data_IF_408665678021
#
_entry.id   IF_408665678021
#
_cell.length_a   1.000
_cell.length_b   1.000
_cell.length_c   1.000
_cell.angle_alpha   90.00
_cell.angle_beta   90.00
_cell.angle_gamma   90.00
#
_symmetry.space_group_name_H-M   'P 1'
#
loop_
_entity.id
_entity.type
_entity.pdbx_description
1 polymer ?
#
# COMPACT_ATOMS: atom_id res chain seq x y z
N UNK A 1 -52.79 -4.10 11.92
CA UNK A 1 -51.90 -3.75 13.22
C UNK A 1 -51.69 -2.38 12.85
N UNK A 2 -51.20 -2.03 13.42
CA UNK A 2 -51.28 -0.41 13.91
C UNK A 2 -49.83 0.71 13.10
N UNK A 3 -50.36 1.82 13.15
CA UNK A 3 -49.81 2.72 12.54
C UNK A 3 -48.15 3.27 13.34
N UNK A 4 -47.68 4.09 12.89
CA UNK A 4 -46.85 4.77 13.49
C UNK A 4 -45.65 5.47 12.73
N UNK A 5 -45.78 6.56 12.29
CA UNK A 5 -45.26 8.38 11.82
C UNK A 5 -44.57 8.18 13.08
N UNK A 6 -43.14 8.92 12.78
CA UNK A 6 -42.85 10.05 13.27
C UNK A 6 -41.28 10.68 13.07
N UNK A 7 -41.47 11.84 12.81
CA UNK A 7 -39.85 12.56 12.51
C UNK A 7 -39.56 13.28 13.54
N UNK A 8 -38.13 13.34 13.59
CA UNK A 8 -37.35 14.25 14.29
C UNK A 8 -35.96 14.84 13.58
N UNK A 9 -35.93 15.88 13.07
CA UNK A 9 -34.61 16.44 12.75
C UNK A 9 -33.47 17.27 14.39
N UNK A 10 -32.91 18.26 13.98
CA UNK A 10 -31.58 17.89 14.24
C UNK A 10 -31.26 18.85 15.70
N UNK A 11 -29.97 18.70 16.50
CA UNK A 11 -29.64 19.44 17.34
C UNK A 11 -28.40 19.74 17.12
N UNK A 12 -28.03 20.94 17.11
CA UNK A 12 -26.58 21.96 16.98
C UNK A 12 -25.84 21.98 18.16
N UNK A 13 -25.00 21.47 18.54
CA UNK A 13 -23.46 22.43 18.96
C UNK A 13 -22.51 21.91 19.11
N UNK A 14 -20.76 22.14 18.36
CA UNK A 14 -20.23 23.27 19.18
C UNK A 14 -18.78 22.28 20.08
N UNK A 15 -17.64 21.94 19.78
CA UNK A 15 -16.68 22.26 20.63
C UNK A 15 -15.37 22.26 19.87
N UNK A 16 -14.70 23.75 20.22
CA UNK A 16 -14.08 24.11 19.59
C UNK A 16 -12.45 23.78 19.68
N UNK A 17 -11.58 24.36 18.95
CA UNK A 17 -9.95 24.14 19.53
C UNK A 17 -9.27 23.57 18.38
N UNK A 18 -7.81 23.80 17.62
CA UNK A 18 -7.12 24.93 17.73
C UNK A 18 -6.21 24.96 16.31
N UNK A 19 -6.14 25.77 15.64
CA UNK A 19 -5.10 26.14 14.62
C UNK A 19 -3.32 25.94 15.69
N UNK A 20 -2.50 25.27 14.67
CA UNK A 20 -0.99 25.24 15.12
C UNK A 20 -0.48 25.29 13.80
N UNK A 21 -0.09 26.65 13.52
CA UNK A 21 1.28 26.94 12.12
C UNK A 21 2.26 26.38 12.72
N UNK A 22 3.21 25.66 11.32
CA UNK A 22 4.31 25.10 10.96
C UNK A 22 4.61 26.07 9.89
N UNK A 23 5.48 27.29 10.09
CA UNK A 23 6.42 27.80 8.94
C UNK A 23 7.52 27.03 8.30
N UNK A 24 7.77 27.15 6.64
CA UNK A 24 9.02 27.49 6.31
C UNK A 24 9.97 25.91 6.76
N UNK A 25 10.51 25.96 5.37
CA UNK A 25 11.91 25.72 5.04
C UNK A 25 12.13 25.25 3.45
N UNK A 26 12.54 26.25 2.89
CA UNK A 26 12.95 26.62 1.12
C UNK A 26 14.19 25.54 1.44
N UNK A 27 14.35 24.55 0.52
CA UNK A 27 15.95 23.78 0.35
C UNK A 27 16.30 24.79 -1.79
N UNK A 28 17.54 25.56 -1.47
CA UNK A 28 18.15 26.07 -2.46
C UNK A 28 19.02 25.06 -2.81
N UNK A 29 19.35 24.47 -3.68
CA UNK A 29 20.14 24.35 -4.16
C UNK A 29 20.87 24.85 -5.70
N UNK A 30 21.77 25.47 -5.85
CA UNK A 30 22.06 26.65 -6.44
C UNK A 30 23.12 25.33 -7.89
N UNK A 31 23.28 25.39 -8.89
CA UNK A 31 24.24 25.26 -9.94
C UNK A 31 24.12 26.30 -10.85
N UNK A 32 25.15 27.25 -10.56
CA UNK A 32 25.50 27.81 -12.52
C UNK A 32 25.95 27.19 -13.26
N UNK A 33 25.83 27.80 -14.34
CA UNK A 33 26.95 28.32 -15.42
C UNK A 33 26.24 29.72 -16.30
N UNK A 34 27.19 30.50 -16.34
CA UNK A 34 27.34 31.71 -17.43
C UNK A 34 27.16 31.31 -18.61
N UNK A 35 26.26 32.61 -20.18
CA UNK A 35 26.44 33.79 -20.00
C UNK A 35 26.27 34.12 -20.97
N UNK A 36 25.40 35.60 -21.08
CA UNK A 36 25.68 36.62 -22.16
C UNK A 36 24.73 37.75 -21.85
N UNK A 37 24.86 38.79 -21.86
CA UNK A 37 23.92 40.18 -21.90
C UNK A 37 23.66 40.54 -23.42
N UNK A 38 22.57 41.34 -23.66
CA UNK A 38 22.56 42.43 -22.70
C UNK A 38 21.03 43.40 -23.57
N UNK A 39 20.54 44.00 -22.67
CA UNK A 39 19.43 45.32 -23.24
C UNK A 39 17.77 44.89 -22.92
N UNK A 40 17.18 45.67 -22.17
CA UNK A 40 17.07 47.24 -21.80
C UNK A 40 16.07 47.00 -20.92
N UNK A 41 16.59 48.35 -19.82
CA UNK A 41 15.72 49.23 -18.70
C UNK A 41 14.90 50.55 -19.41
N UNK A 42 14.19 50.77 -18.51
CA UNK A 42 14.15 52.35 -18.43
C UNK A 42 14.14 52.36 -17.17
N UNK A 43 15.12 53.05 -16.53
CA UNK A 43 15.07 54.00 -15.55
C UNK A 43 13.75 54.81 -15.07
N UNK A 44 13.07 54.76 -13.64
CA UNK A 44 13.27 56.18 -12.90
C UNK A 44 12.01 57.05 -13.17
N UNK A 45 11.53 57.08 -12.10
CA UNK A 45 11.28 58.50 -10.87
C UNK A 45 9.74 58.07 -10.15
N UNK A 46 9.92 58.62 -8.46
CA UNK A 46 9.04 58.97 -7.77
C UNK A 46 8.41 60.18 -7.64
N UNK A 47 7.04 60.79 -7.55
CA UNK A 47 6.34 61.55 -7.32
C UNK A 47 6.34 61.99 -5.66
N UNK A 48 7.23 62.52 -4.66
CA UNK A 48 6.78 63.30 -4.32
C UNK A 48 5.33 63.46 -3.27
N UNK A 49 5.85 62.82 -1.94
CA UNK A 49 5.12 62.96 -0.69
C UNK A 49 4.44 64.64 -0.36
N UNK A 50 3.37 64.76 -0.63
CA UNK A 50 2.17 65.58 -0.16
C UNK A 50 1.89 65.43 1.39
N UNK A 51 2.29 66.66 1.73
CA UNK A 51 2.22 66.62 3.54
C UNK A 51 0.75 66.57 4.15
N UNK A 52 1.10 66.17 5.32
CA UNK A 52 -0.02 65.44 6.63
C UNK A 52 -0.49 67.16 6.65
N UNK A 53 -1.50 66.97 6.62
CA UNK A 53 -2.42 68.39 7.88
C UNK A 53 -2.50 68.04 9.30
N UNK A 54 -1.93 68.88 9.82
CA UNK A 54 -1.63 68.48 11.39
C UNK A 54 -3.57 68.58 11.92
N UNK A 55 -3.69 67.23 13.05
CA UNK A 55 -5.31 67.39 13.77
C UNK A 55 -5.32 68.50 14.56
N UNK A 56 -6.00 69.30 14.05
CA UNK A 56 -6.88 70.26 15.34
C UNK A 56 -7.55 69.70 16.66
N UNK A 57 -6.87 69.94 17.63
CA UNK A 57 -7.96 69.28 18.76
C UNK A 57 -9.08 70.44 19.01
N UNK A 58 -10.08 70.31 18.91
CA UNK A 58 -10.59 70.83 20.08
C UNK A 58 -11.19 70.10 20.99
N UNK A 59 -10.73 69.47 22.19
CA UNK A 59 -10.89 69.53 23.46
C UNK A 59 -11.11 71.20 24.40
N UNK A 60 -12.26 71.32 24.64
CA UNK A 60 -13.03 72.41 25.65
C UNK A 60 -14.27 72.32 25.63
N UNK A 61 -15.18 71.11 26.04
CA UNK A 61 -16.64 71.16 26.83
C UNK A 61 -17.58 72.33 26.86
N UNK A 62 -18.94 71.64 26.07
CA UNK A 62 -19.90 71.71 27.00
C UNK A 62 -20.85 70.62 27.34
N UNK A 63 -21.34 70.02 28.98
CA UNK A 63 -22.44 68.52 28.91
C UNK A 63 -24.03 69.70 28.56
N UNK A 64 -24.39 68.90 27.75
CA UNK A 64 -25.94 69.43 28.37
C UNK A 64 -26.41 67.73 27.28
N UNK A 65 -27.06 66.68 28.25
CA UNK A 65 -28.01 65.43 27.75
C UNK A 65 -29.32 66.13 27.91
N UNK A 66 -29.74 66.07 26.38
CA UNK A 66 -31.05 64.97 26.49
C UNK A 66 -31.61 63.82 25.51
N UNK A 67 -31.86 62.60 26.00
CA UNK A 67 -32.54 61.88 25.38
C UNK A 67 -32.22 61.67 24.24
N UNK A 68 -32.12 60.11 23.18
CA UNK A 68 -31.85 60.24 21.79
C UNK A 68 -33.41 59.92 21.30
N UNK A 69 -33.36 60.99 19.88
CA UNK A 69 -34.37 60.75 19.13
C UNK A 69 -34.40 59.17 18.80
N UNK A 70 -35.21 58.21 18.99
CA UNK A 70 -35.66 57.61 17.97
C UNK A 70 -36.09 57.67 16.60
N UNK A 71 -35.68 57.48 15.84
CA UNK A 71 -35.78 57.47 14.46
C UNK A 71 -34.62 57.32 13.46
N UNK A 72 -33.69 56.33 13.47
CA UNK A 72 -32.60 56.10 12.52
C UNK A 72 -33.45 55.96 10.93
N UNK A 73 -33.59 57.00 10.17
CA UNK A 73 -33.71 56.52 8.81
C UNK A 73 -33.16 54.94 8.27
N UNK A 74 -34.26 54.67 7.72
CA UNK A 74 -33.98 52.70 7.75
C UNK A 74 -32.67 53.26 6.88
N UNK A 75 -31.81 52.27 7.20
CA UNK A 75 -30.66 52.29 6.54
C UNK A 75 -30.89 51.80 4.99
N UNK A 76 -30.41 52.66 3.95
CA UNK A 76 -30.47 52.65 2.31
C UNK A 76 -29.55 51.26 2.08
N UNK A 77 -30.43 50.40 1.58
CA UNK A 77 -29.57 48.97 1.18
C UNK A 77 -27.88 49.56 0.62
N UNK A 78 -27.18 49.21 1.76
CA UNK A 78 -25.54 49.05 1.49
C UNK A 78 -25.45 49.28 -0.11
N UNK A 79 -26.35 48.73 -0.80
CA UNK A 79 -26.21 49.15 -2.58
C UNK A 79 -26.33 50.50 -3.18
N UNK A 80 -27.29 51.56 -2.27
CA UNK A 80 -27.96 52.70 -2.99
C UNK A 80 -26.80 53.63 -2.31
N UNK A 81 -25.94 53.58 -1.90
CA UNK A 81 -25.27 55.16 -0.93
C UNK A 81 -23.87 54.91 -2.20
N UNK A 82 -23.31 54.17 -3.32
CA UNK A 82 -22.64 54.40 -3.80
C UNK A 82 -22.97 54.50 -5.73
N UNK A 83 -24.39 54.42 -5.83
CA UNK A 83 -24.95 54.52 -7.48
C UNK A 83 -24.49 55.72 -8.03
N UNK A 84 -24.24 56.88 -7.35
CA UNK A 84 -24.20 58.05 -7.51
C UNK A 84 -22.49 58.49 -8.32
N UNK A 85 -21.95 57.57 -8.12
CA UNK A 85 -20.31 57.74 -8.22
C UNK A 85 -20.66 57.64 -10.17
N UNK A 86 -21.14 56.55 -10.47
CA UNK A 86 -21.84 56.41 -11.88
C UNK A 86 -22.07 57.31 -12.79
N UNK A 87 -23.57 58.12 -12.06
CA UNK A 87 -23.95 58.99 -12.43
C UNK A 87 -23.00 60.23 -12.62
N UNK A 88 -21.91 60.20 -12.18
CA UNK A 88 -20.76 61.36 -12.04
C UNK A 88 -19.69 60.79 -13.71
N UNK A 89 -20.09 59.37 -14.26
CA UNK A 89 -19.28 59.09 -14.57
C UNK A 89 -19.77 59.51 -16.42
N UNK A 90 -19.13 59.22 -17.42
CA UNK A 90 -19.67 59.29 -19.16
C UNK A 90 -20.35 57.90 -19.23
N UNK A 91 -21.72 57.86 -19.21
CA UNK A 91 -22.18 56.50 -19.41
C UNK A 91 -22.09 55.34 -20.31
N UNK A 92 -20.99 55.92 -21.38
CA UNK A 92 -20.09 54.76 -22.04
C UNK A 92 -19.00 53.78 -20.75
N UNK A 93 -18.64 54.83 -19.83
CA UNK A 93 -17.32 54.39 -19.27
C UNK A 93 -17.80 53.55 -18.29
N UNK A 94 -18.85 54.12 -17.57
CA UNK A 94 -19.49 53.02 -16.18
C UNK A 94 -19.83 51.56 -17.02
N UNK A 95 -20.49 52.18 -18.25
CA UNK A 95 -21.25 50.51 -18.82
C UNK A 95 -19.62 49.73 -19.29
N UNK A 96 -18.27 50.14 -19.17
CA UNK A 96 -17.16 49.04 -19.82
C UNK A 96 -16.79 48.87 -18.17
N UNK A 97 -17.13 49.46 -16.90
CA UNK A 97 -16.51 49.60 -16.07
C UNK A 97 -17.10 48.34 -15.89
N UNK A 98 -18.70 48.36 -15.61
CA UNK A 98 -19.47 47.43 -15.12
C UNK A 98 -19.18 45.99 -15.61
N UNK A 99 -18.88 46.23 -16.99
CA UNK A 99 -18.96 44.69 -17.86
C UNK A 99 -17.31 44.52 -17.48
N UNK A 100 -16.50 45.13 -17.29
CA UNK A 100 -15.24 44.62 -16.86
C UNK A 100 -14.96 43.78 -15.26
N UNK A 101 -16.08 44.61 -13.85
CA UNK A 101 -16.50 44.22 -13.10
C UNK A 101 -16.89 42.54 -12.73
N UNK A 102 -18.02 42.55 -13.83
CA UNK A 102 -18.95 41.39 -13.78
C UNK A 102 -18.33 40.50 -14.50
N UNK A 103 -17.33 40.48 -15.75
CA UNK A 103 -16.79 39.61 -15.90
C UNK A 103 -15.13 38.87 -15.33
N UNK A 104 -15.08 39.74 -14.27
CA UNK A 104 -13.87 39.73 -13.27
C UNK A 104 -14.48 38.58 -12.30
N UNK A 105 -15.47 38.84 -11.82
CA UNK A 105 -16.57 38.51 -10.37
C UNK A 105 -16.73 36.62 -11.48
N UNK A 106 -17.17 36.68 -12.58
CA UNK A 106 -17.43 35.38 -13.31
C UNK A 106 -16.42 34.91 -13.39
N UNK A 107 -15.37 35.10 -13.31
CA UNK A 107 -13.91 34.46 -14.15
C UNK A 107 -13.73 33.50 -12.67
N UNK A 108 -13.29 34.30 -11.47
CA UNK A 108 -13.00 34.26 -10.48
C UNK A 108 -13.72 32.98 -9.61
N UNK A 109 -15.18 33.07 -9.78
CA UNK A 109 -16.32 32.33 -9.80
C UNK A 109 -16.25 31.00 -10.15
N UNK A 110 -15.92 30.55 -11.43
CA UNK A 110 -15.55 29.51 -11.85
C UNK A 110 -14.43 28.65 -11.54
N UNK A 111 -13.26 29.84 -11.68
CA UNK A 111 -12.12 29.02 -10.26
C UNK A 111 -12.12 28.66 -9.35
N UNK A 112 -13.16 29.20 -8.23
CA UNK A 112 -13.30 29.09 -7.15
C UNK A 112 -14.75 27.95 -6.84
N UNK A 113 -15.28 27.43 -7.75
CA UNK A 113 -15.92 26.36 -8.03
C UNK A 113 -15.25 25.01 -7.91
N UNK A 114 -13.72 25.18 -7.96
CA UNK A 114 -12.92 23.90 -7.79
C UNK A 114 -12.74 23.73 -6.40
N UNK A 115 -12.57 24.94 -5.79
CA UNK A 115 -11.89 24.99 -4.09
C UNK A 115 -12.83 25.64 -2.93
N UNK A 116 -13.89 26.26 -3.88
CA UNK A 116 -14.79 26.63 -3.03
C UNK A 116 -15.99 27.01 -3.49
N UNK A 117 -16.81 26.12 -3.75
CA UNK A 117 -17.73 26.04 -4.50
C UNK A 117 -19.34 27.49 -3.98
N UNK A 118 -19.61 27.57 -2.27
CA UNK A 118 -20.13 28.23 -1.89
C UNK A 118 -19.95 30.00 -2.14
N UNK A 119 -18.33 29.89 -2.07
CA UNK A 119 -17.57 30.89 -2.36
C UNK A 119 -18.08 31.78 -4.65
N UNK A 120 -17.96 30.82 -5.02
CA UNK A 120 -17.77 30.72 -6.13
C UNK A 120 -19.42 31.31 -6.33
N UNK A 121 -20.29 30.48 -5.53
CA UNK A 121 -21.84 31.12 -5.83
C UNK A 121 -21.93 32.40 -5.43
N UNK A 122 -21.52 32.65 -4.41
CA UNK A 122 -21.41 34.30 -3.95
C UNK A 122 -20.62 35.71 -4.90
N UNK A 123 -20.43 35.16 -5.63
CA UNK A 123 -19.04 36.05 -6.75
C UNK A 123 -20.31 36.28 -7.93
N UNK A 124 -20.66 34.62 -8.41
CA UNK A 124 -22.10 35.12 -9.34
C UNK A 124 -23.25 35.65 -8.70
N UNK A 125 -23.71 35.98 -7.66
CA UNK A 125 -24.55 36.49 -7.43
C UNK A 125 -24.65 37.92 -7.23
N UNK A 126 -23.16 38.03 -6.48
CA UNK A 126 -22.79 39.64 -6.53
C UNK A 126 -22.34 40.03 -8.12
N UNK A 127 -22.37 39.24 -9.34
CA UNK A 127 -22.24 40.14 -10.10
C UNK A 127 -23.93 40.11 -11.02
N UNK A 128 -24.69 39.12 -10.63
CA UNK A 128 -25.75 39.15 -10.47
C UNK A 128 -26.98 40.47 -10.32
N UNK A 129 -26.42 40.84 -8.89
CA UNK A 129 -27.30 41.64 -8.65
C UNK A 129 -26.16 42.99 -8.83
N UNK A 130 -25.18 43.54 -9.39
CA UNK A 130 -24.78 44.35 -10.06
C UNK A 130 -25.30 44.84 -11.42
N UNK A 131 -25.57 43.91 -12.16
CA UNK A 131 -26.29 44.08 -13.25
C UNK A 131 -27.65 44.76 -13.12
N UNK A 132 -28.32 43.44 -12.17
CA UNK A 132 -29.61 43.77 -12.01
C UNK A 132 -29.76 45.43 -11.20
N UNK A 133 -28.79 45.90 -10.67
CA UNK A 133 -29.00 47.27 -10.04
C UNK A 133 -28.70 48.45 -10.43
N UNK A 134 -27.44 48.42 -11.68
CA UNK A 134 -27.29 49.45 -12.86
C UNK A 134 -28.40 49.35 -13.32
N UNK A 135 -28.95 47.99 -14.21
CA UNK A 135 -29.85 48.40 -15.51
C UNK A 135 -31.07 48.64 -14.69
N UNK A 136 -31.75 48.41 -13.12
CA UNK A 136 -32.72 48.86 -13.03
C UNK A 136 -33.35 50.38 -13.04
N UNK A 137 -32.36 50.97 -13.09
CA UNK A 137 -32.57 52.51 -12.74
C UNK A 137 -32.57 53.00 -14.53
N UNK A 138 -32.26 52.28 -15.58
CA UNK A 138 -32.35 52.87 -17.04
C UNK A 138 -33.67 52.01 -17.33
N UNK A 139 -34.60 52.68 -18.04
CA UNK A 139 -35.74 52.21 -18.55
C UNK A 139 -36.30 50.79 -19.21
N UNK A 140 -37.47 50.59 -19.21
CA UNK A 140 -37.76 49.29 -20.22
C UNK A 140 -36.72 48.69 -21.60
N UNK A 141 -36.18 49.43 -21.43
CA UNK A 141 -34.97 49.01 -22.71
C UNK A 141 -34.06 48.64 -22.79
N UNK A 142 -33.76 47.11 -23.25
CA UNK A 142 -32.58 46.52 -22.80
C UNK A 142 -31.74 46.78 -23.94
N UNK A 143 -30.63 47.46 -23.19
CA UNK A 143 -29.47 47.87 -23.91
C UNK A 143 -28.85 46.98 -24.25
N UNK A 144 -27.38 47.15 -25.43
CA UNK A 144 -26.19 45.93 -25.91
C UNK A 144 -25.36 45.57 -24.47
N UNK A 145 -24.98 47.07 -23.45
CA UNK A 145 -24.55 46.48 -22.13
C UNK A 145 -24.79 45.18 -21.26
N UNK A 146 -26.50 45.38 -21.00
CA UNK A 146 -27.25 44.83 -20.35
C UNK A 146 -27.15 43.45 -21.18
N UNK A 147 -27.21 43.36 -22.42
CA UNK A 147 -27.06 41.73 -22.79
C UNK A 147 -26.15 41.07 -22.91
N UNK A 148 -24.80 42.41 -22.62
CA UNK A 148 -23.51 41.50 -22.85
C UNK A 148 -23.16 40.48 -21.28
N UNK A 149 -23.58 41.42 -20.27
CA UNK A 149 -23.68 40.82 -19.15
C UNK A 149 -24.25 40.05 -19.08
N UNK A 150 -25.50 39.85 -19.31
CA UNK A 150 -26.53 38.87 -18.95
C UNK A 150 -25.57 37.49 -20.15
N UNK A 151 -24.59 38.03 -21.03
CA UNK A 151 -24.11 36.72 -21.79
C UNK A 151 -23.26 36.15 -21.12
N UNK A 152 -22.03 37.18 -20.09
CA UNK A 152 -20.98 36.58 -19.21
C UNK A 152 -22.14 35.63 -18.36
N UNK A 153 -23.15 36.55 -17.59
CA UNK A 153 -23.30 35.67 -16.75
C UNK A 153 -23.87 33.93 -17.21
N UNK A 154 -24.34 33.87 -18.28
CA UNK A 154 -24.95 32.81 -19.01
C UNK A 154 -23.73 31.58 -19.19
N UNK A 155 -22.55 32.12 -19.50
CA UNK A 155 -21.39 31.65 -19.85
C UNK A 155 -20.86 30.90 -18.37
N UNK A 156 -20.64 31.71 -17.62
CA UNK A 156 -20.21 32.03 -16.03
C UNK A 156 -21.06 30.36 -15.36
N UNK A 157 -22.36 30.33 -15.35
CA UNK A 157 -22.73 29.21 -14.62
C UNK A 157 -22.50 27.96 -15.58
N UNK A 158 -22.66 28.34 -17.08
CA UNK A 158 -22.61 27.03 -17.79
C UNK A 158 -20.90 26.03 -17.44
N UNK A 159 -20.13 27.25 -17.61
CA UNK A 159 -18.53 26.92 -16.72
C UNK A 159 -19.09 26.48 -15.52
N UNK A 160 -19.07 26.92 -14.45
CA UNK A 160 -19.92 26.43 -13.09
C UNK A 160 -20.02 25.09 -12.74
N UNK A 161 -21.08 25.09 -13.88
CA UNK A 161 -21.92 23.56 -13.41
C UNK A 161 -21.29 22.33 -14.35
N UNK A 162 -20.24 22.52 -15.06
CA UNK A 162 -19.41 22.27 -16.13
C UNK A 162 -18.40 21.44 -14.92
N UNK A 163 -17.59 22.88 -14.46
CA UNK A 163 -16.78 22.55 -13.50
C UNK A 163 -17.30 21.42 -12.11
N UNK A 164 -18.47 21.47 -11.73
CA UNK A 164 -18.84 20.64 -10.74
C UNK A 164 -19.05 18.98 -11.54
N UNK A 165 -19.70 18.62 -12.40
CA UNK A 165 -20.33 17.63 -13.18
C UNK A 165 -18.15 16.97 -13.63
N UNK A 166 -17.41 17.49 -13.98
CA UNK A 166 -16.29 17.33 -13.90
C UNK A 166 -15.32 16.59 -12.63
N UNK A 167 -15.82 17.39 -11.64
CA UNK A 167 -14.93 17.16 -10.33
C UNK A 167 -15.39 15.83 -9.54
N UNK A 168 -17.23 16.02 -10.00
CA UNK A 168 -17.97 14.47 -9.17
C UNK A 168 -17.37 13.22 -10.26
N UNK A 169 -16.90 13.43 -11.47
CA UNK A 169 -16.45 11.85 -12.26
C UNK A 169 -15.07 12.06 -11.51
N UNK A 170 -14.42 13.23 -11.65
CA UNK A 170 -12.90 12.84 -11.26
C UNK A 170 -12.48 12.16 -9.69
N UNK A 171 -13.83 12.36 -9.28
CA UNK A 171 -13.82 11.92 -7.57
C UNK A 171 -14.58 10.46 -7.64
N UNK A 172 -15.43 10.31 -8.68
CA UNK A 172 -16.16 9.00 -8.84
C UNK A 172 -14.66 7.56 -9.13
N UNK A 173 -13.87 8.54 -10.22
CA UNK A 173 -12.76 7.56 -10.86
C UNK A 173 -11.89 7.73 -9.70
N UNK A 174 -11.25 8.02 -8.92
CA UNK A 174 -10.25 8.14 -7.73
C UNK A 174 -10.92 7.49 -7.00
N UNK A 175 -11.95 7.58 -6.51
CA UNK A 175 -12.75 6.37 -5.42
C UNK A 175 -12.80 4.79 -6.02
N UNK A 176 -13.16 4.57 -7.40
CA UNK A 176 -13.40 3.50 -7.74
C UNK A 176 -11.52 2.56 -7.92
N UNK A 177 -10.88 3.80 -8.33
CA UNK A 177 -9.21 3.28 -8.40
C UNK A 177 -8.67 2.82 -7.07
N UNK A 178 -8.93 3.49 -6.09
CA UNK A 178 -8.76 3.26 -4.73
C UNK A 178 -9.44 1.98 -4.33
N UNK A 179 -10.98 1.46 -4.53
CA UNK A 179 -10.87 0.10 -4.38
C UNK A 179 -10.55 -0.67 -5.50
N UNK A 180 -10.48 -0.46 -6.27
CA UNK A 180 -9.68 -1.65 -7.32
C UNK A 180 -8.28 -1.77 -6.74
N UNK A 181 -7.74 -0.83 -6.41
CA UNK A 181 -5.95 -1.26 -5.83
C UNK A 181 -6.51 -2.22 -4.65
N UNK A 182 -7.14 -1.67 -3.46
CA UNK A 182 -7.48 -2.60 -2.47
C UNK A 182 -7.75 -3.95 -2.56
N UNK A 183 -8.82 -3.81 -3.88
CA UNK A 183 -9.43 -5.43 -3.99
C UNK A 183 -8.33 -6.30 -4.68
N UNK A 184 -7.10 -5.26 -5.37
CA UNK A 184 -6.13 -6.29 -5.76
C UNK A 184 -5.08 -6.75 -4.85
N UNK A 185 -5.10 -5.93 -3.95
CA UNK A 185 -3.95 -6.15 -2.72
C UNK A 185 -4.73 -7.16 -2.02
N UNK A 186 -6.07 -7.30 -1.18
CA UNK A 186 -6.33 -8.35 -1.14
C UNK A 186 -6.18 -9.70 -1.48
N UNK A 187 -6.58 -9.61 -2.53
CA UNK A 187 -5.90 -11.10 -3.38
C UNK A 187 -4.94 -11.52 -3.38
N UNK A 188 -3.80 -10.17 -3.72
CA UNK A 188 -2.24 -10.92 -3.70
C UNK A 188 -1.58 -11.32 -2.04
N UNK A 189 -2.54 -10.81 -0.98
CA UNK A 189 -2.16 -11.34 -0.16
C UNK A 189 -2.66 -12.74 0.41
N UNK A 190 -4.02 -13.12 -0.20
CA UNK A 190 -4.27 -14.51 -0.24
C UNK A 190 -4.00 -15.05 -0.74
N UNK A 191 -3.39 -14.78 -2.20
CA UNK A 191 -2.79 -15.88 -2.99
C UNK A 191 -0.96 -15.96 -2.40
N UNK A 192 -0.97 -15.13 -1.63
CA UNK A 192 0.58 -15.25 -0.42
C UNK A 192 0.59 -15.94 0.37
N UNK A 193 -0.84 -16.24 1.20
CA UNK A 193 -1.39 -17.08 2.29
C UNK A 193 -1.43 -18.51 1.64
N UNK A 194 -2.03 -18.69 0.47
CA UNK A 194 -2.41 -19.92 -0.24
C UNK A 194 -0.93 -20.51 -0.63
N UNK A 195 0.21 -20.03 -1.30
CA UNK A 195 1.14 -20.15 -1.34
C UNK A 195 2.00 -20.51 -0.31
N UNK A 196 2.23 -19.79 1.08
CA UNK A 196 2.84 -20.61 1.76
C UNK A 196 2.25 -21.68 2.66
N UNK A 197 1.01 -21.92 2.68
CA UNK A 197 0.29 -23.02 2.83
C UNK A 197 0.77 -24.52 2.17
N UNK A 198 0.46 -24.20 0.80
CA UNK A 198 1.03 -25.28 -0.10
C UNK A 198 2.71 -25.60 0.38
N UNK A 199 3.22 -24.73 0.35
CA UNK A 199 4.85 -25.19 0.57
C UNK A 199 5.28 -25.44 2.12
N UNK A 200 4.64 -25.42 3.21
CA UNK A 200 4.31 -25.35 4.10
C UNK A 200 3.86 -27.75 4.12
N UNK A 201 2.62 -27.37 3.27
CA UNK A 201 2.45 -28.86 2.95
C UNK A 201 3.45 -29.48 2.05
N UNK A 202 3.72 -28.98 0.64
CA UNK A 202 4.90 -29.85 0.44
C UNK A 202 6.17 -30.19 1.39
N UNK A 203 6.80 -29.27 2.09
CA UNK A 203 7.77 -29.71 3.35
C UNK A 203 7.24 -30.81 3.92
N UNK A 204 6.13 -30.44 4.07
CA UNK A 204 5.72 -32.13 5.39
C UNK A 204 5.85 -33.23 5.03
N UNK A 205 5.42 -33.09 3.41
CA UNK A 205 5.19 -34.14 2.75
C UNK A 205 6.59 -35.32 2.54
N UNK A 206 7.18 -34.24 1.67
CA UNK A 206 8.96 -34.31 1.87
C UNK A 206 9.91 -35.03 2.99
N UNK A 207 9.31 -34.03 4.09
CA UNK A 207 9.54 -34.78 5.37
C UNK A 207 9.14 -35.76 6.11
N UNK A 208 7.44 -36.61 5.88
CA UNK A 208 7.43 -38.37 5.82
C UNK A 208 7.99 -38.76 4.47
N UNK A 209 7.64 -38.53 3.39
CA UNK A 209 8.49 -39.27 2.56
C UNK A 209 9.97 -39.74 2.93
N UNK A 210 10.71 -38.81 2.89
CA UNK A 210 12.18 -38.94 3.77
C UNK A 210 12.42 -40.09 4.93
N UNK A 211 11.40 -39.84 6.27
CA UNK A 211 11.65 -40.27 7.14
C UNK A 211 10.48 -42.04 6.79
N UNK A 212 9.80 -42.46 5.49
CA UNK A 212 9.26 -43.31 5.63
C UNK A 212 10.70 -44.36 4.51
N UNK A 213 11.33 -43.60 3.98
CA UNK A 213 12.52 -43.89 3.09
C UNK A 213 13.71 -44.41 4.03
N UNK A 214 14.17 -43.17 4.99
CA UNK A 214 14.92 -43.92 5.75
C UNK A 214 14.70 -45.36 6.61
N UNK A 215 13.29 -45.33 7.04
CA UNK A 215 12.43 -46.36 8.07
C UNK A 215 12.76 -47.94 7.12
N UNK A 216 12.29 -47.81 6.06
CA UNK A 216 12.56 -48.83 5.18
C UNK A 216 13.61 -49.13 4.99
N UNK A 217 14.83 -48.53 4.33
CA UNK A 217 16.30 -48.50 4.50
C UNK A 217 16.68 -49.39 5.86
N UNK A 218 16.01 -48.97 7.28
CA UNK A 218 16.75 -49.95 8.34
C UNK A 218 16.42 -50.84 8.51
N UNK A 219 14.79 -51.47 7.52
CA UNK A 219 14.62 -52.79 7.67
C UNK A 219 14.91 -53.61 6.56
N UNK A 220 15.20 -52.62 5.32
CA UNK A 220 16.09 -53.20 4.52
C UNK A 220 17.61 -54.17 4.68
N UNK A 221 18.31 -52.70 6.04
CA UNK A 221 19.55 -53.57 6.11
C UNK A 221 19.62 -54.62 6.92
N UNK A 222 18.56 -54.49 8.12
CA UNK A 222 18.40 -55.11 9.73
C UNK A 222 18.28 -56.89 8.98
N UNK A 223 17.25 -56.86 7.59
CA UNK A 223 16.68 -58.06 7.17
C UNK A 223 17.51 -58.49 6.46
N UNK A 224 19.03 -57.84 5.72
CA UNK A 224 20.23 -58.56 5.77
C UNK A 224 21.05 -59.12 6.32
N UNK A 225 21.29 -58.04 7.67
CA UNK A 225 21.94 -58.69 8.42
C UNK A 225 21.87 -59.97 8.77
N UNK A 226 20.07 -60.47 8.80
CA UNK A 226 19.34 -61.33 9.31
C UNK A 226 19.65 -62.52 8.69
N UNK A 227 19.73 -62.21 7.35
CA UNK A 227 20.23 -63.30 6.07
C UNK A 227 21.31 -63.83 6.25
N UNK A 228 22.58 -62.78 6.51
CA UNK A 228 23.89 -63.20 6.29
C UNK A 228 24.02 -64.27 7.93
N UNK A 229 23.75 -63.51 8.73
CA UNK A 229 23.78 -63.98 10.16
C UNK A 229 23.48 -65.89 9.91
N UNK A 230 22.34 -66.01 9.90
CA UNK A 230 21.64 -67.25 9.74
C UNK A 230 22.21 -68.45 8.20
N UNK A 231 23.03 -67.76 7.12
CA UNK A 231 24.07 -67.74 6.17
C UNK A 231 25.25 -68.93 6.89
N UNK A 232 26.08 -67.98 7.82
CA UNK A 232 27.14 -67.86 8.74
C UNK A 232 26.94 -69.03 9.95
N UNK A 233 25.56 -69.13 10.58
CA UNK A 233 25.22 -70.25 10.96
C UNK A 233 25.12 -71.56 10.49
N UNK A 234 24.65 -71.54 9.46
CA UNK A 234 24.65 -72.94 8.56
C UNK A 234 25.91 -73.27 8.32
N UNK A 235 26.91 -72.21 7.73
CA UNK A 235 28.24 -72.71 7.23
C UNK A 235 28.55 -73.34 8.54
N UNK A 236 28.87 -72.84 9.34
CA UNK A 236 29.87 -73.19 11.15
C UNK A 236 28.66 -74.63 11.65
N UNK A 237 27.51 -74.90 10.88
CA UNK A 237 26.76 -75.84 11.85
C UNK A 237 27.37 -77.47 10.55
N UNK A 238 27.87 -76.67 9.41
CA UNK A 238 28.21 -77.50 8.52
C UNK A 238 29.26 -77.81 8.62
N UNK A 239 30.48 -77.10 8.46
CA UNK A 239 31.64 -77.39 9.02
C UNK A 239 32.22 -78.23 10.01
N UNK A 240 31.08 -77.74 11.48
CA UNK A 240 30.78 -79.28 12.49
C UNK A 240 30.90 -80.52 12.13
N UNK A 241 29.64 -80.70 10.97
CA UNK A 241 29.69 -81.91 10.86
C UNK A 241 30.29 -82.35 9.85
N UNK A 242 30.80 -81.93 8.88
CA UNK A 242 32.52 -82.09 8.46
C UNK A 242 33.58 -82.61 9.36
N UNK A 243 33.73 -82.07 10.45
CA UNK A 243 34.96 -81.85 11.52
C UNK A 243 34.38 -83.69 12.36
N UNK A 244 33.14 -83.64 12.93
CA UNK A 244 33.00 -84.74 13.09
C UNK A 244 33.35 -85.91 12.23
N UNK A 245 32.98 -86.22 10.88
CA UNK A 245 33.04 -86.99 9.96
C UNK A 245 34.62 -87.48 9.81
N UNK A 246 35.34 -86.10 9.74
CA UNK A 246 36.77 -86.64 9.67
C UNK A 246 37.35 -86.94 10.81
N UNK A 247 36.89 -86.74 11.96
CA UNK A 247 37.41 -87.30 13.11
C UNK A 247 37.18 -88.77 13.65
N UNK A 248 36.05 -89.27 13.15
CA UNK A 248 35.71 -90.65 13.28
C UNK A 248 36.49 -91.19 11.83
N UNK A 249 36.36 -90.86 10.92
CA UNK A 249 37.52 -91.37 9.64
C UNK A 249 38.38 -91.56 10.02
N UNK A 250 39.30 -90.51 11.00
CA UNK A 250 40.45 -90.49 11.04
C UNK A 250 41.10 -91.62 12.67
N UNK A 251 40.07 -91.34 13.19
CA UNK A 251 40.05 -93.03 14.55
C UNK A 251 40.36 -93.86 14.05
N UNK A 252 39.54 -94.42 13.06
CA UNK A 252 38.86 -95.61 11.95
C UNK A 252 40.64 -95.86 11.22
N UNK A 253 40.72 -94.62 10.86
CA UNK A 253 42.46 -95.16 10.36
C UNK A 253 43.39 -95.08 11.03
N UNK A 254 43.46 -94.60 12.05
CA UNK A 254 44.26 -94.94 13.58
C UNK A 254 44.03 -96.38 13.61
N UNK A 255 43.15 -96.74 13.71
CA UNK A 255 42.19 -98.13 14.50
C UNK A 255 43.31 -99.01 13.35
N UNK A 256 42.82 -98.79 12.07
CA UNK A 256 43.06 -99.81 10.86
C UNK A 256 44.54 -99.63 11.10
N UNK A 257 45.26 -98.66 11.12
CA UNK A 257 47.01 -98.80 11.07
C UNK A 257 47.73 -99.45 12.28
N UNK A 258 46.89 -99.71 13.26
CA UNK A 258 47.57 -100.10 14.83
C UNK A 258 47.05 -101.25 14.75
N UNK A 259 46.05 -101.76 13.92
CA UNK A 259 45.86 -103.33 13.41
C UNK A 259 46.77 -104.32 12.95
N UNK A 260 47.54 -103.17 11.96
CA UNK A 260 48.20 -103.18 10.63
C UNK A 260 49.76 -103.86 11.36
N UNK A 261 50.01 -102.41 11.85
CA UNK A 261 51.04 -102.43 13.11
C UNK A 261 51.48 -103.91 13.86
N UNK A 262 50.12 -104.20 14.81
CA UNK A 262 50.26 -105.37 14.66
C UNK A 262 50.65 -106.76 14.49
N UNK A 263 49.40 -106.69 13.25
CA UNK A 263 49.67 -108.06 12.49
C UNK A 263 50.58 -107.56 11.99
N UNK A 264 51.71 -107.33 11.82
CA UNK A 264 53.03 -107.13 10.61
C UNK A 264 53.95 -107.19 12.17
N UNK A 265 53.91 -106.75 13.37
CA UNK A 265 54.94 -107.01 14.70
C UNK A 265 54.27 -108.97 14.72
N UNK A 266 53.76 -109.50 14.69
CA UNK A 266 53.22 -110.80 15.11
C UNK A 266 53.50 -111.54 13.69
N UNK A 267 53.84 -111.16 12.32
CA UNK A 267 54.14 -111.58 11.39
C UNK A 267 56.08 -111.79 11.85
N UNK A 268 56.53 -110.73 12.16
CA UNK A 268 57.97 -110.80 12.55
C UNK A 268 58.37 -111.34 13.62
N UNK A 269 57.07 -111.60 14.42
CA UNK A 269 57.64 -112.76 15.92
C UNK A 269 57.27 -114.34 14.85
N UNK A 270 56.67 -114.42 14.40
CA UNK A 270 56.39 -115.78 13.87
C UNK A 270 57.56 -115.96 12.65
N UNK A 271 58.26 -115.07 11.80
CA UNK A 271 59.47 -114.91 11.20
C UNK A 271 60.82 -115.32 12.24
N UNK A 272 60.92 -114.80 13.21
CA UNK A 272 61.53 -115.27 13.89
C UNK A 272 61.66 -116.54 14.89
N UNK A 273 60.70 -117.12 14.98
CA UNK A 273 59.96 -118.46 15.08
C UNK A 273 60.57 -119.26 14.54
N UNK A 274 60.27 -119.12 13.01
CA UNK A 274 60.56 -119.82 12.30
C UNK A 274 61.62 -120.05 11.81
N UNK A 275 62.52 -118.92 11.74
CA UNK A 275 64.12 -118.72 11.44
C UNK A 275 64.76 -119.45 12.74
N UNK A 276 63.96 -119.77 14.02
CA UNK A 276 64.85 -120.60 15.04
C UNK A 276 64.51 -121.99 14.72
N UNK A 277 63.48 -122.15 13.46
CA UNK A 277 63.22 -123.70 13.50
C UNK A 277 64.08 -124.11 12.22
N UNK A 278 64.16 -123.54 11.59
CA UNK A 278 65.08 -124.09 10.41
C UNK A 278 66.53 -124.04 10.88
N UNK A 279 66.81 -123.48 12.09
CA UNK A 279 68.06 -123.62 12.59
C UNK A 279 68.79 -124.95 13.55
N UNK A 280 67.49 -125.78 13.28
CA UNK A 280 67.40 -127.39 13.78
C UNK A 280 67.22 -128.33 12.84
N UNK A 281 67.09 -128.17 11.75
CA UNK A 281 67.23 -129.03 10.76
C UNK A 281 68.68 -128.85 9.43
N UNK A 282 69.51 -129.40 10.58
CA UNK A 282 71.06 -128.94 9.87
C UNK A 282 72.12 -129.75 10.79
N UNK A 283 71.77 -130.63 11.01
CA UNK A 283 72.89 -131.56 11.59
C UNK A 283 72.75 -133.03 11.23
#
# INVERSE_FOLDING_TARGET
MASSDSSSGPSSSSSAASFSSLSSSLISNSTSDSASEPSSSPTSTPPTALATPVPSDPSSATVISPTPPTDLPPSPPLTRANAHLFDALESHTSQQLLLTAVQVLCSDAAVLTRTSPARGEQYLAIATELVTAFFAAEGEEIGEPHEAANKILKIARKEMDRVVVEMRKTDEERKAEEEERKAEEERKEEEKKMEKQRKAEEETMYEVAMKEFKEEKIMEEEKKEEEEDTRTEEEKKMALREARLAYVTDTQKRRMAKKKAEKEKREREEDRKMRLVEGWVGE
#
